data_IF_911521501419
#
_entry.id   IF_911521501419
#
_cell.length_a   1.000
_cell.length_b   1.000
_cell.length_c   1.000
_cell.angle_alpha   90.00
_cell.angle_beta   90.00
_cell.angle_gamma   90.00
#
_symmetry.space_group_name_H-M   'P 1'
#
loop_
_entity.id
_entity.type
_entity.pdbx_description
1 polymer ?
#
# COMPACT_ATOMS: atom_id res chain seq x y z
N UNK A 1 6.86 -14.18 9.14
CA UNK A 1 7.84 -13.21 8.01
C UNK A 1 7.05 -12.56 7.04
N UNK A 2 7.21 -11.53 6.95
CA UNK A 2 6.50 -10.97 5.34
C UNK A 2 7.18 -11.22 3.90
N UNK A 3 8.41 -11.36 4.20
CA UNK A 3 9.39 -11.73 2.86
C UNK A 3 9.31 -12.84 2.58
N UNK A 4 8.99 -14.09 3.48
CA UNK A 4 8.59 -15.67 3.21
C UNK A 4 6.86 -15.65 3.05
N UNK A 5 6.23 -14.91 3.18
CA UNK A 5 4.47 -15.33 3.22
C UNK A 5 4.67 -15.20 1.45
N UNK A 6 3.26 -15.99 1.39
CA UNK A 6 2.54 -16.36 0.17
C UNK A 6 1.47 -14.79 -0.27
N UNK A 7 0.89 -14.61 0.73
CA UNK A 7 -0.12 -13.34 1.03
C UNK A 7 0.05 -13.47 2.53
N UNK A 8 -1.09 -12.35 2.67
CA UNK A 8 -1.24 -11.67 3.98
C UNK A 8 -2.98 -11.48 4.35
N UNK A 9 -3.76 -11.83 5.41
CA UNK A 9 -4.77 -11.74 5.98
C UNK A 9 -4.63 -10.75 6.88
N UNK A 10 -5.41 -9.61 6.84
CA UNK A 10 -5.35 -8.95 7.88
C UNK A 10 -6.27 -7.44 8.08
N UNK A 11 -6.38 -6.92 8.99
CA UNK A 11 -7.11 -5.58 8.96
C UNK A 11 -6.68 -4.78 8.37
N UNK A 12 -7.50 -3.56 7.89
CA UNK A 12 -6.99 -2.70 6.85
C UNK A 12 -6.50 -1.48 7.41
N UNK A 13 -5.42 -1.51 8.21
CA UNK A 13 -4.41 -0.79 8.55
C UNK A 13 -3.56 -0.03 7.54
N UNK A 14 -3.01 0.99 7.58
CA UNK A 14 -2.72 1.98 6.77
C UNK A 14 -0.69 1.19 6.50
N UNK A 15 -0.25 0.95 7.53
CA UNK A 15 1.21 0.43 7.85
C UNK A 15 1.26 -0.99 7.16
N UNK A 16 0.65 -1.45 7.58
CA UNK A 16 0.97 -3.50 6.90
C UNK A 16 0.64 -3.55 5.73
N UNK A 17 -0.79 -2.80 5.07
CA UNK A 17 -1.10 -2.93 3.82
C UNK A 17 0.24 -2.18 2.87
N UNK A 18 0.34 -1.32 3.22
CA UNK A 18 1.77 -0.54 2.57
C UNK A 18 3.04 -1.51 2.40
N UNK A 19 3.33 -1.97 3.12
CA UNK A 19 4.41 -3.04 3.47
C UNK A 19 4.24 -4.45 2.65
N UNK A 20 3.23 -4.60 2.54
CA UNK A 20 2.85 -5.68 1.78
C UNK A 20 2.52 -5.64 0.26
N UNK A 21 2.02 -4.28 -0.25
CA UNK A 21 1.89 -3.34 -1.72
C UNK A 21 3.68 -3.43 -1.85
N UNK A 22 4.37 -2.98 -1.14
CA UNK A 22 5.88 -2.85 -1.83
C UNK A 22 6.02 -4.14 -1.59
N UNK A 23 6.04 -5.30 -1.02
CA UNK A 23 6.52 -6.18 -1.07
C UNK A 23 6.11 -6.98 -1.97
N UNK A 24 4.85 -6.59 -3.09
CA UNK A 24 4.14 -7.36 -3.91
C UNK A 24 3.14 -8.47 -3.49
N UNK A 25 2.91 -9.08 -2.46
CA UNK A 25 2.25 -9.30 -1.65
C UNK A 25 0.69 -9.46 -1.60
N UNK A 26 -0.08 -10.54 -2.07
CA UNK A 26 -1.47 -10.70 -2.65
C UNK A 26 -1.76 -10.28 -1.41
N UNK A 27 -2.87 -9.33 -0.48
CA UNK A 27 -3.70 -9.34 0.71
C UNK A 27 -5.27 -9.78 0.13
N UNK A 28 -5.51 -10.02 1.48
CA UNK A 28 -6.71 -10.31 1.89
C UNK A 28 -7.52 -9.40 3.16
N UNK A 29 -8.29 -8.31 3.16
CA UNK A 29 -8.21 -7.56 4.26
C UNK A 29 -9.91 -7.32 4.55
N UNK A 30 -10.26 -7.11 5.82
CA UNK A 30 -11.48 -7.15 6.64
C UNK A 30 -10.53 -5.39 7.54
N UNK A 31 -11.63 -4.36 6.60
CA UNK A 31 -11.77 -3.39 7.53
C UNK A 31 -12.22 -3.58 8.77
N UNK A 32 -11.57 -2.85 9.87
CA UNK A 32 -12.33 -2.74 11.31
C UNK A 32 -13.98 -2.16 11.37
N UNK A 33 -15.02 -2.59 12.04
CA UNK A 33 -16.24 -1.61 11.50
C UNK A 33 -15.94 -0.36 12.56
N UNK A 34 -17.00 0.79 12.30
CA UNK A 34 -16.76 1.54 12.92
C UNK A 34 -14.93 2.36 12.96
N UNK A 35 -14.37 1.86 12.10
CA UNK A 35 -13.19 2.77 11.99
C UNK A 35 -12.78 3.33 10.73
N UNK A 36 -13.10 4.66 10.63
CA UNK A 36 -13.35 5.22 9.29
C UNK A 36 -12.22 5.30 8.52
N UNK A 37 -11.27 5.51 8.87
CA UNK A 37 -9.53 5.36 8.12
C UNK A 37 -9.72 3.58 7.37
N UNK A 38 -10.16 3.08 8.21
CA UNK A 38 -9.78 1.48 8.05
C UNK A 38 -11.27 1.44 6.75
N UNK A 39 -12.10 1.63 7.20
CA UNK A 39 -13.14 1.67 5.87
C UNK A 39 -12.78 2.35 4.39
N UNK A 40 -12.40 3.64 4.22
CA UNK A 40 -11.75 4.04 3.19
C UNK A 40 -10.62 3.82 2.41
N UNK A 41 -9.72 3.19 3.47
CA UNK A 41 -8.83 2.78 2.97
C UNK A 41 -9.20 0.98 2.24
N UNK A 42 -9.87 0.40 2.96
CA UNK A 42 -10.65 -0.91 2.02
C UNK A 42 -11.31 -0.33 0.89
N UNK A 43 -12.23 0.71 0.97
CA UNK A 43 -12.60 1.28 -0.48
C UNK A 43 -11.98 1.54 -1.32
N UNK A 44 -10.68 1.79 -1.01
CA UNK A 44 -9.58 2.69 -2.04
C UNK A 44 -8.75 1.48 -2.69
N UNK A 45 -8.39 0.26 -1.75
CA UNK A 45 -7.87 -0.76 -2.15
C UNK A 45 -8.55 -1.61 -2.94
N UNK A 46 -10.31 -1.79 -3.18
CA UNK A 46 -11.06 -2.42 -3.80
C UNK A 46 -11.47 -1.65 -4.76
N UNK A 47 -11.25 -0.52 -5.47
CA UNK A 47 -12.03 0.40 -6.29
C UNK A 47 -10.30 0.24 -7.04
N UNK A 48 -9.40 0.19 -6.49
CA UNK A 48 -7.76 0.08 -7.51
C UNK A 48 -7.81 -1.42 -8.20
N UNK A 49 -8.47 -2.32 -7.35
CA UNK A 49 -8.03 -3.13 -7.42
C UNK A 49 -6.52 -3.83 -6.84
N UNK A 50 -6.29 -3.56 -5.96
CA UNK A 50 -4.87 -3.89 -5.26
C UNK A 50 -4.88 -4.63 -3.97
N UNK A 51 -6.42 -4.98 -3.41
CA UNK A 51 -6.31 -5.80 -1.92
C UNK A 51 -7.77 -6.41 -2.70
N UNK A 52 -7.97 -8.00 -2.02
CA UNK A 52 -9.32 -8.08 -1.88
C UNK A 52 -9.86 -7.80 -0.21
N UNK A 53 -10.87 -7.59 -0.66
CA UNK A 53 -11.43 -7.06 0.31
C UNK A 53 -13.13 -7.29 1.07
N UNK A 54 -13.10 -7.66 2.31
CA UNK A 54 -14.11 -8.01 2.97
C UNK A 54 -14.86 -7.65 4.21
N UNK A 55 -15.70 -7.28 3.93
CA UNK A 55 -16.54 -6.33 5.16
C UNK A 55 -17.01 -7.04 6.19
N UNK A 56 -17.30 -8.48 6.43
CA UNK A 56 -17.90 -9.30 6.76
C UNK A 56 -16.81 -10.53 6.95
N UNK A 57 -16.42 -11.24 8.19
CA UNK A 57 -16.05 -12.54 7.87
C UNK A 57 -16.93 -13.39 6.95
N UNK A 58 -16.09 -13.99 5.88
CA UNK A 58 -16.93 -14.71 4.63
C UNK A 58 -15.97 -16.15 4.35
N UNK A 59 -16.20 -17.22 5.11
CA UNK A 59 -15.20 -18.36 5.21
C UNK A 59 -14.85 -18.75 3.41
N UNK A 60 -16.25 -18.80 2.70
CA UNK A 60 -15.91 -19.28 1.24
C UNK A 60 -14.99 -18.29 0.18
N UNK A 61 -15.35 -17.23 0.80
CA UNK A 61 -14.21 -16.09 0.24
C UNK A 61 -12.52 -16.29 0.78
N UNK A 62 -12.74 -16.30 1.94
CA UNK A 62 -10.63 -16.66 2.16
C UNK A 62 -10.73 -17.59 1.95
N UNK A 63 -11.35 -19.15 1.75
CA UNK A 63 -11.17 -20.56 1.33
C UNK A 63 -10.84 -20.29 -0.19
N UNK A 64 -11.60 -19.52 -1.11
CA UNK A 64 -10.87 -19.23 -2.15
C UNK A 64 -9.53 -18.51 -2.62
N UNK A 65 -9.84 -17.25 -1.83
CA UNK A 65 -8.48 -16.33 -1.58
C UNK A 65 -7.48 -17.07 -1.08
N UNK A 66 -7.45 -17.99 -0.28
CA UNK A 66 -6.45 -19.11 0.56
C UNK A 66 -5.93 -19.99 -0.55
N UNK A 67 -6.61 -20.57 -1.25
CA UNK A 67 -6.18 -21.39 -2.54
C UNK A 67 -5.56 -21.02 -3.73
N UNK A 68 -6.04 -19.44 -4.17
CA UNK A 68 -5.60 -19.07 -5.21
C UNK A 68 -5.38 -17.17 -4.94
N UNK A 69 -4.12 -16.83 -4.08
CA UNK A 69 -4.34 -15.80 -4.00
C UNK A 69 -4.41 -14.88 -5.57
N UNK A 70 -4.75 -13.78 -5.76
CA UNK A 70 -5.07 -12.99 -6.91
C UNK A 70 -3.35 -12.17 -7.09
N UNK A 71 -3.01 -12.13 -8.14
CA UNK A 71 -1.75 -11.22 -8.25
C UNK A 71 -1.72 -9.93 -7.26
N UNK A 72 -0.61 -9.72 -6.79
CA UNK A 72 -0.26 -8.91 -6.41
C UNK A 72 -0.11 -7.35 -7.28
N UNK A 73 -0.41 -5.97 -7.48
CA UNK A 73 -0.16 -5.00 -7.86
C UNK A 73 1.04 -5.11 -8.47
N UNK A 74 1.65 -4.81 -9.17
CA UNK A 74 2.84 -4.46 -9.51
C UNK A 74 3.76 -2.89 -8.89
N UNK A 75 3.18 -2.53 -8.36
CA UNK A 75 3.41 -1.27 -7.59
C UNK A 75 5.42 -0.78 -7.53
N UNK A 76 5.45 0.45 -7.32
CA UNK A 76 7.24 0.45 -7.08
C UNK A 76 6.81 1.80 -6.39
N UNK A 77 7.55 2.24 -5.29
CA UNK A 77 7.11 2.94 -4.72
C UNK A 77 9.47 3.78 -4.35
N UNK A 78 9.20 4.65 -4.52
CA UNK A 78 10.23 5.93 -4.42
C UNK A 78 11.02 5.72 -2.82
N UNK A 79 12.02 5.52 -2.80
CA UNK A 79 12.64 5.63 -1.19
C UNK A 79 12.81 6.99 -1.09
N UNK A 80 11.56 7.50 -0.22
CA UNK A 80 11.37 9.63 -0.12
C UNK A 80 12.42 9.80 1.20
N UNK A 81 12.56 8.58 2.33
CA UNK A 81 13.16 8.81 3.58
C UNK A 81 14.51 9.13 3.01
N UNK A 82 14.98 8.73 2.06
CA UNK A 82 16.62 8.46 0.99
C UNK A 82 16.93 10.38 0.83
N UNK A 83 15.45 10.43 0.20
CA UNK A 83 15.88 11.49 -0.92
C UNK A 83 15.58 13.14 0.31
N UNK A 84 14.81 12.76 1.22
CA UNK A 84 14.42 13.81 2.21
C UNK A 84 15.85 14.15 3.22
N UNK A 85 16.50 12.95 3.21
CA UNK A 85 17.59 12.88 4.26
C UNK A 85 18.83 13.67 3.22
N UNK A 86 18.98 13.25 2.06
CA UNK A 86 20.04 14.05 1.57
C UNK A 86 19.50 15.60 1.50
N UNK A 87 18.05 16.26 0.91
CA UNK A 87 18.00 17.53 1.08
C UNK A 87 18.33 17.97 2.23
N UNK A 88 17.66 17.44 3.26
CA UNK A 88 18.09 18.18 4.82
C UNK A 88 19.39 18.27 5.13
N UNK A 89 20.53 17.07 4.44
CA UNK A 89 21.83 17.07 4.22
C UNK A 89 22.79 18.60 3.76
N UNK A 90 22.22 18.78 2.37
CA UNK A 90 22.76 19.83 1.71
C UNK A 90 21.78 21.34 2.18
N UNK A 91 21.15 21.09 3.80
CA UNK A 91 20.77 22.37 4.13
C UNK A 91 18.99 23.31 3.13
N UNK A 92 18.73 22.13 2.78
CA UNK A 92 17.14 22.43 2.15
C UNK A 92 17.44 23.50 0.95
N UNK A 93 17.97 23.29 0.55
CA UNK A 93 18.72 24.96 -0.31
C UNK A 93 17.15 24.48 -1.60
N UNK A 94 16.75 23.29 -2.32
CA UNK A 94 16.39 23.18 -3.39
C UNK A 94 14.74 23.19 -2.68
N UNK A 95 14.16 24.18 -3.91
CA UNK A 95 12.34 23.60 -3.77
C UNK A 95 11.70 22.58 -3.10
N UNK A 96 11.04 22.57 -2.53
CA UNK A 96 10.03 21.11 -2.18
C UNK A 96 9.64 19.89 -3.56
N UNK A 97 8.99 21.13 -4.01
CA UNK A 97 8.60 20.78 -5.84
C UNK A 97 9.44 19.83 -6.10
N UNK A 98 10.62 20.21 -6.49
CA UNK A 98 11.51 19.49 -7.41
C UNK A 98 11.83 17.93 -6.68
N UNK A 99 12.03 17.79 -5.23
CA UNK A 99 12.04 16.30 -4.53
C UNK A 99 10.97 15.30 -5.47
N UNK A 100 9.83 16.41 -5.28
CA UNK A 100 8.56 15.55 -5.69
C UNK A 100 8.20 15.19 -7.29
N UNK A 101 9.09 15.89 -8.03
CA UNK A 101 8.99 15.57 -9.38
C UNK A 101 10.16 14.77 -10.17
N UNK A 102 11.48 14.85 -8.80
CA UNK A 102 12.16 13.79 -8.79
C UNK A 102 11.98 12.41 -8.41
N UNK A 103 11.42 12.01 -7.62
CA UNK A 103 10.98 11.02 -6.78
C UNK A 103 9.64 10.45 -7.89
N UNK A 104 8.80 10.92 -8.67
CA UNK A 104 7.78 10.50 -8.70
C UNK A 104 7.62 9.98 -10.65
N UNK A 105 8.51 11.01 -10.98
CA UNK A 105 9.07 11.33 -12.43
C UNK A 105 8.07 12.02 -13.07
N UNK A 106 7.42 13.06 -12.50
CA UNK A 106 6.07 13.66 -12.84
C UNK A 106 6.76 15.36 -13.16
N UNK A 107 6.11 15.67 -14.56
CA UNK A 107 6.86 16.98 -14.51
C UNK A 107 6.44 17.68 -13.15
N UNK A 108 6.98 19.11 -13.09
CA UNK A 108 6.56 19.90 -11.74
C UNK A 108 4.90 20.20 -12.65
N UNK A 109 4.14 20.14 -11.77
CA UNK A 109 2.77 20.13 -11.84
C UNK A 109 2.51 21.84 -12.39
N UNK A 110 1.99 21.87 -13.48
CA UNK A 110 1.81 23.61 -13.69
C UNK A 110 0.64 23.71 -13.15
#
# INVERSE_FOLDING_TARGET
DLASARGVVCNCGFELISECLHWRKPVLTKPLAKQMEQLSNGAALETLGYATVMRQIDNDLTARWLAAPPPAPGLSFPDVSATLASWLADGAKAPVATLGAALWGQPAAV
#
